data_IF_515298418184
#
_entry.id   IF_515298418184
#
_cell.length_a   1.000
_cell.length_b   1.000
_cell.length_c   1.000
_cell.angle_alpha   90.00
_cell.angle_beta   90.00
_cell.angle_gamma   90.00
#
_symmetry.space_group_name_H-M   'P 1'
#
loop_
_entity.id
_entity.type
_entity.pdbx_description
1 polymer ?
#
# COMPACT_ATOMS: atom_id res chain seq x y z
N UNK A 1 21.56 1.87 22.33
CA UNK A 1 21.14 1.76 20.70
C UNK A 1 21.86 0.05 20.21
N UNK A 2 20.07 -0.31 20.40
CA UNK A 2 20.26 -1.80 19.52
C UNK A 2 19.92 -1.69 18.16
N UNK A 3 21.30 -2.28 17.78
CA UNK A 3 21.17 -2.60 16.21
C UNK A 3 19.95 -3.00 15.70
N UNK A 4 19.06 -2.36 14.80
CA UNK A 4 17.27 -2.90 13.72
C UNK A 4 18.16 -3.05 12.46
N UNK A 5 19.58 -3.97 12.62
CA UNK A 5 19.85 -4.79 11.56
C UNK A 5 18.73 -6.17 11.14
N UNK A 6 18.34 -6.02 10.69
CA UNK A 6 17.53 -7.28 10.11
C UNK A 6 18.13 -8.40 9.61
N UNK A 7 18.13 -9.70 9.59
CA UNK A 7 18.64 -10.85 9.15
C UNK A 7 19.17 -10.24 8.00
N UNK A 8 20.46 -10.64 7.53
CA UNK A 8 21.53 -9.91 6.44
C UNK A 8 20.69 -10.55 5.26
N UNK A 9 19.79 -9.46 4.48
CA UNK A 9 19.19 -9.98 3.27
C UNK A 9 19.86 -10.42 1.99
N UNK A 10 21.30 -10.01 2.18
CA UNK A 10 22.16 -10.68 1.08
C UNK A 10 22.37 -12.15 1.38
N UNK A 11 22.24 -12.91 2.35
CA UNK A 11 22.52 -14.37 3.04
C UNK A 11 21.47 -14.95 2.10
N UNK A 12 22.00 -15.84 0.77
CA UNK A 12 20.75 -16.83 0.09
C UNK A 12 21.16 -17.79 1.22
N UNK A 13 21.91 -18.44 2.20
CA UNK A 13 20.94 -19.41 3.11
C UNK A 13 19.70 -19.88 3.54
N UNK A 14 18.73 -20.71 3.13
CA UNK A 14 17.57 -20.54 3.64
C UNK A 14 16.36 -19.60 2.90
N UNK A 15 17.08 -18.76 2.01
CA UNK A 15 15.72 -18.22 1.19
C UNK A 15 15.37 -18.92 -0.01
N UNK A 16 13.84 -19.20 -0.76
CA UNK A 16 13.37 -20.11 -1.33
C UNK A 16 14.03 -20.20 -2.78
N UNK A 17 14.68 -20.94 -3.57
CA UNK A 17 15.24 -20.78 -4.85
C UNK A 17 14.18 -20.35 -5.65
N UNK A 18 14.59 -19.05 -6.56
CA UNK A 18 14.00 -18.15 -7.91
C UNK A 18 14.20 -18.93 -8.77
N UNK A 19 13.50 -18.96 -9.62
CA UNK A 19 12.86 -20.07 -10.64
C UNK A 19 14.07 -19.36 -11.61
N UNK A 20 14.47 -20.57 -12.65
CA UNK A 20 15.91 -20.01 -13.72
C UNK A 20 14.89 -18.71 -14.51
N UNK A 21 14.29 -19.64 -15.37
CA UNK A 21 13.22 -18.90 -16.13
C UNK A 21 12.93 -17.12 -15.68
N UNK A 22 13.05 -16.87 -14.62
CA UNK A 22 12.76 -15.50 -13.59
C UNK A 22 14.23 -14.87 -13.58
N UNK A 23 14.79 -15.69 -13.57
CA UNK A 23 16.33 -15.25 -13.39
C UNK A 23 16.68 -14.38 -14.93
N UNK A 24 16.25 -15.38 -15.89
CA UNK A 24 16.93 -15.32 -17.41
C UNK A 24 16.06 -14.06 -17.86
N UNK A 25 14.63 -13.70 -17.50
CA UNK A 25 14.51 -12.90 -17.77
C UNK A 25 14.80 -11.24 -17.24
N UNK A 26 15.45 -11.36 -16.27
CA UNK A 26 15.86 -10.28 -15.31
C UNK A 26 17.75 -9.65 -16.18
N UNK A 27 18.65 -10.85 -16.27
CA UNK A 27 19.73 -11.17 -17.13
C UNK A 27 19.20 -10.37 -18.70
N UNK A 28 17.97 -10.79 -19.74
CA UNK A 28 17.58 -10.41 -20.33
C UNK A 28 17.43 -8.44 -20.13
N UNK A 29 16.77 -8.22 -19.33
CA UNK A 29 16.67 -7.01 -19.36
C UNK A 29 17.68 -5.71 -19.20
N UNK A 30 18.44 -6.68 -18.00
CA UNK A 30 20.02 -6.05 -17.97
C UNK A 30 20.33 -5.83 -19.12
N UNK A 31 20.86 -6.70 -19.64
CA UNK A 31 21.35 -6.75 -21.48
C UNK A 31 21.09 -5.53 -22.24
N UNK A 32 19.29 -5.79 -22.33
CA UNK A 32 18.35 -4.69 -23.11
C UNK A 32 19.16 -3.36 -22.81
N UNK A 33 18.87 -2.85 -21.24
CA UNK A 33 19.64 -1.98 -20.86
C UNK A 33 20.53 -1.45 -21.07
N UNK A 34 21.79 -2.22 -21.93
CA UNK A 34 23.01 -1.93 -22.01
C UNK A 34 23.93 -1.74 -21.30
N UNK A 35 23.67 -3.10 -19.91
CA UNK A 35 25.01 -3.46 -19.25
C UNK A 35 25.11 -5.00 -19.43
N UNK A 36 26.24 -5.44 -18.73
CA UNK A 36 26.69 -7.04 -18.84
C UNK A 36 26.42 -7.78 -17.43
N UNK A 37 25.28 -8.46 -17.82
CA UNK A 37 24.40 -9.43 -16.66
C UNK A 37 25.74 -10.29 -15.78
N UNK A 38 26.92 -10.30 -16.41
CA UNK A 38 27.86 -11.10 -15.95
C UNK A 38 29.28 -10.62 -15.61
N UNK A 39 29.07 -9.15 -15.25
CA UNK A 39 30.34 -8.39 -14.75
C UNK A 39 30.22 -9.08 -13.35
N UNK A 40 30.85 -8.75 -12.05
CA UNK A 40 31.09 -9.12 -10.47
C UNK A 40 29.57 -8.22 -10.15
N UNK A 41 29.23 -7.38 -10.07
CA UNK A 41 28.90 -6.35 -8.96
C UNK A 41 27.26 -6.92 -9.67
N UNK A 42 27.15 -7.75 -10.91
CA UNK A 42 25.48 -8.21 -11.18
C UNK A 42 25.48 -9.35 -10.90
N UNK A 43 26.51 -10.21 -11.17
CA UNK A 43 25.78 -11.51 -10.69
C UNK A 43 24.59 -12.63 -9.96
N UNK A 44 24.38 -11.34 -9.06
CA UNK A 44 23.39 -12.16 -7.84
C UNK A 44 22.20 -11.32 -8.06
N UNK A 45 22.19 -10.30 -9.35
CA UNK A 45 21.22 -9.25 -9.47
C UNK A 45 20.14 -10.08 -9.68
N UNK A 46 20.33 -10.79 -10.85
CA UNK A 46 18.37 -11.49 -10.88
C UNK A 46 18.05 -12.76 -9.85
N UNK A 47 18.75 -13.20 -9.18
CA UNK A 47 17.98 -13.45 -8.21
C UNK A 47 17.21 -12.31 -6.71
N UNK A 48 18.29 -11.62 -6.31
CA UNK A 48 17.78 -10.62 -5.63
C UNK A 48 16.45 -9.45 -5.98
N UNK A 49 16.64 -9.27 -7.32
CA UNK A 49 15.80 -8.38 -7.90
C UNK A 49 14.70 -9.53 -8.02
N UNK A 50 14.33 -10.74 -8.42
CA UNK A 50 13.58 -11.34 -7.85
C UNK A 50 12.70 -11.62 -7.11
N UNK A 51 13.65 -11.96 -6.14
CA UNK A 51 13.18 -11.56 -4.57
C UNK A 51 12.35 -10.59 -3.90
N UNK A 52 13.25 -9.54 -4.56
CA UNK A 52 12.24 -8.23 -4.10
C UNK A 52 11.06 -7.68 -4.65
N UNK A 53 10.74 -8.36 -6.22
CA UNK A 53 9.53 -8.09 -6.81
C UNK A 53 8.41 -9.20 -5.56
N UNK A 54 8.88 -10.07 -5.68
CA UNK A 54 7.77 -11.37 -5.13
C UNK A 54 7.50 -10.86 -3.53
N UNK A 55 8.70 -10.30 -2.73
CA UNK A 55 8.06 -9.00 -1.42
C UNK A 55 7.09 -7.99 -1.63
N UNK A 56 7.74 -7.41 -2.89
CA UNK A 56 6.58 -6.02 -3.08
C UNK A 56 5.35 -6.74 -3.76
N UNK A 57 5.17 -8.10 -4.25
CA UNK A 57 3.93 -8.34 -4.51
C UNK A 57 3.29 -9.39 -2.88
N UNK A 58 3.89 -8.86 -2.17
CA UNK A 58 3.19 -10.18 -1.29
C UNK A 58 1.79 -10.19 -0.96
N UNK A 59 1.03 -8.64 -1.34
CA UNK A 59 -0.69 -8.69 -1.08
C UNK A 59 -0.94 -9.47 -2.58
N UNK A 60 -0.88 -10.01 -3.21
CA UNK A 60 -1.64 -11.59 -4.31
C UNK A 60 -1.53 -12.34 -3.48
N UNK A 61 -0.81 -12.75 -2.28
CA UNK A 61 -0.70 -14.23 -1.61
C UNK A 61 -1.87 -13.90 -0.36
N UNK A 62 -2.48 -13.07 -0.25
CA UNK A 62 -3.33 -12.51 0.93
C UNK A 62 -4.72 -11.66 0.51
N UNK A 63 -5.75 -12.13 1.45
CA UNK A 63 -7.10 -11.35 1.20
C UNK A 63 -6.95 -10.53 2.61
N UNK A 64 -6.83 -9.16 2.15
CA UNK A 64 -6.38 -8.13 3.23
C UNK A 64 -7.83 -8.12 4.12
N UNK A 65 -9.10 -8.55 3.41
CA UNK A 65 -10.19 -8.49 4.31
C UNK A 65 -10.35 -9.63 5.63
N UNK A 66 -9.49 -10.50 5.72
CA UNK A 66 -9.09 -11.52 7.04
C UNK A 66 -8.40 -10.56 8.39
N UNK A 67 -7.94 -9.52 7.94
CA UNK A 67 -7.53 -8.69 8.96
C UNK A 67 -8.90 -7.95 9.45
N UNK A 68 -9.93 -7.78 8.85
CA UNK A 68 -10.78 -7.06 9.88
C UNK A 68 -12.21 -8.20 10.41
N UNK A 69 -11.74 -9.30 10.11
CA UNK A 69 -12.74 -10.51 10.76
C UNK A 69 -12.72 -10.01 12.51
N UNK A 70 -11.53 -9.84 13.09
CA UNK A 70 -11.27 -9.81 14.61
C UNK A 70 -11.84 -7.64 15.36
N UNK A 71 -13.32 -7.76 15.46
CA UNK A 71 -13.73 -6.70 16.06
C UNK A 71 -13.83 -6.82 17.25
N UNK A 72 -14.23 -5.74 17.73
CA UNK A 72 -14.34 -5.68 19.06
C UNK A 72 -15.92 -4.69 19.57
N UNK A 73 -17.02 -5.77 19.82
CA UNK A 73 -18.29 -5.21 20.04
C UNK A 73 -18.29 -4.16 21.13
N UNK A 74 -17.65 -4.03 22.25
CA UNK A 74 -17.68 -3.79 23.38
C UNK A 74 -16.81 -2.26 23.44
N UNK A 75 -17.35 -1.20 22.50
CA UNK A 75 -16.75 -0.11 22.40
C UNK A 75 -17.42 1.02 23.65
N UNK A 76 -18.37 0.46 24.33
CA UNK A 76 -19.03 1.75 25.46
C UNK A 76 -20.12 2.14 24.93
N UNK A 77 -20.57 2.23 23.29
CA UNK A 77 -21.24 3.13 23.14
C UNK A 77 -20.55 4.31 22.03
N UNK A 78 -19.21 3.68 21.44
CA UNK A 78 -18.56 5.16 20.88
C UNK A 78 -19.00 5.13 19.60
N UNK A 79 -19.39 6.26 19.37
CA UNK A 79 -20.51 6.43 18.06
C UNK A 79 -19.43 7.86 17.19
N UNK A 80 -18.32 8.00 17.59
CA UNK A 80 -17.79 8.68 16.78
C UNK A 80 -16.52 8.23 15.97
N UNK A 81 -16.24 9.35 15.37
CA UNK A 81 -14.78 9.10 13.96
C UNK A 81 -13.75 8.63 14.40
N UNK A 82 -13.37 7.03 14.04
CA UNK A 82 -12.07 6.79 14.11
C UNK A 82 -11.34 6.45 13.28
N UNK A 83 -9.90 7.72 13.19
CA UNK A 83 -9.23 8.05 12.16
C UNK A 83 -7.67 7.64 12.39
N UNK A 84 -7.20 7.05 11.23
CA UNK A 84 -5.58 6.37 11.51
C UNK A 84 -5.03 7.48 10.73
N UNK A 85 -4.41 7.86 10.79
CA UNK A 85 -3.75 9.07 9.71
C UNK A 85 -2.48 8.95 9.34
N UNK A 86 -1.91 9.73 8.25
CA UNK A 86 -0.15 9.50 8.15
C UNK A 86 0.73 8.55 7.99
N UNK A 87 -0.62 7.20 7.37
CA UNK A 87 0.41 5.58 7.58
C UNK A 87 0.86 5.67 6.03
N UNK A 88 2.25 5.45 6.73
CA UNK A 88 3.10 5.19 4.83
C UNK A 88 3.11 4.31 4.88
N UNK A 89 3.05 3.81 3.15
CA UNK A 89 2.85 2.85 2.53
C UNK A 89 3.66 2.98 0.79
N UNK A 90 4.13 1.67 0.36
CA UNK A 90 4.41 1.72 -0.76
C UNK A 90 3.97 0.73 -1.92
N UNK A 91 3.58 1.07 -3.28
CA UNK A 91 3.19 -0.04 -4.37
C UNK A 91 4.13 0.72 -5.47
N UNK A 92 3.54 -0.21 -6.69
CA UNK A 92 4.09 -0.22 -7.84
C UNK A 92 2.85 0.24 -8.74
N UNK A 93 3.46 1.06 -9.70
CA UNK A 93 2.38 1.38 -10.88
C UNK A 93 2.48 0.58 -11.50
N UNK A 94 1.09 -0.30 -12.15
CA UNK A 94 0.66 -0.93 -13.08
C UNK A 94 1.32 -1.06 -14.26
N UNK A 95 1.36 0.33 -14.85
CA UNK A 95 2.22 0.50 -15.94
C UNK A 95 3.17 0.52 -16.30
N UNK A 96 4.20 0.45 -15.47
CA UNK A 96 5.63 1.30 -15.77
C UNK A 96 6.06 -0.05 -14.39
N UNK A 97 5.69 -0.54 -13.24
CA UNK A 97 6.36 -1.02 -12.42
C UNK A 97 7.01 -0.57 -11.70
N UNK A 98 6.79 1.13 -11.76
CA UNK A 98 7.78 2.03 -11.10
C UNK A 98 7.48 2.00 -9.71
N UNK A 99 7.67 2.14 -8.73
CA UNK A 99 7.08 3.08 -7.26
C UNK A 99 6.52 3.95 -6.84
N UNK A 100 5.14 3.70 -6.16
CA UNK A 100 4.43 5.04 -5.61
C UNK A 100 4.54 4.73 -4.24
N UNK A 101 5.09 6.04 -3.88
CA UNK A 101 5.41 6.19 -1.76
C UNK A 101 4.63 7.46 -1.94
N UNK A 102 3.80 7.02 -0.86
CA UNK A 102 2.86 8.18 0.00
C UNK A 102 2.73 7.54 1.60
N UNK A 103 1.39 8.21 1.77
CA UNK A 103 0.65 7.89 2.93
C UNK A 103 -0.68 8.04 2.83
N UNK A 104 -1.20 7.50 3.98
CA UNK A 104 -2.77 7.38 3.57
C UNK A 104 -3.52 7.71 4.75
N UNK A 105 -4.68 8.35 4.63
CA UNK A 105 -5.57 8.72 5.90
C UNK A 105 -7.00 7.73 5.90
N UNK A 106 -6.94 7.02 7.01
CA UNK A 106 -8.23 6.12 6.73
C UNK A 106 -9.55 6.58 8.32
N UNK A 107 -10.48 6.35 7.71
CA UNK A 107 -11.31 6.99 8.67
C UNK A 107 -12.95 5.93 8.24
N UNK A 108 -13.08 5.98 9.91
CA UNK A 108 -14.64 5.20 9.44
C UNK A 108 -15.49 5.74 11.11
N UNK A 109 -16.60 6.05 10.22
CA UNK A 109 -18.05 5.92 11.90
C UNK A 109 -18.22 4.81 12.18
N UNK A 110 -17.98 4.36 13.07
CA UNK A 110 -18.60 2.61 13.42
C UNK A 110 -19.95 2.53 13.53
N UNK A 111 -20.77 1.59 13.77
CA UNK A 111 -22.13 1.33 13.99
C UNK A 111 -21.98 0.34 15.04
N UNK A 112 -21.71 -0.60 15.09
CA UNK A 112 -22.08 -1.57 15.98
C UNK A 112 -19.91 -2.78 16.59
N UNK A 113 -18.98 -1.89 15.50
CA UNK A 113 -18.33 -2.63 15.40
C UNK A 113 -17.05 -1.55 15.53
N UNK A 114 -15.98 -2.29 16.14
CA UNK A 114 -14.23 -1.70 15.92
C UNK A 114 -13.49 -2.51 15.70
N UNK A 115 -12.27 -2.08 15.03
CA UNK A 115 -11.38 -2.84 14.75
C UNK A 115 -9.93 -2.18 15.61
N UNK A 116 -9.27 -2.92 15.88
CA UNK A 116 -7.91 -2.67 16.21
C UNK A 116 -7.39 -1.91 14.83
N UNK A 117 -6.43 -0.50 15.81
CA UNK A 117 -6.30 0.40 14.67
C UNK A 117 -4.83 0.08 13.67
N UNK A 118 -4.39 -1.35 13.73
CA UNK A 118 -3.29 -1.50 13.47
C UNK A 118 -3.93 -2.34 12.30
N UNK A 119 -5.01 -3.00 12.28
CA UNK A 119 -5.73 -3.34 10.93
C UNK A 119 -5.89 -2.78 9.88
N UNK A 120 -6.44 -1.35 10.32
CA UNK A 120 -6.57 -0.44 9.07
C UNK A 120 -5.47 -0.47 8.49
N UNK A 121 -4.05 -0.28 9.11
CA UNK A 121 -3.10 -0.18 7.83
C UNK A 121 -2.22 -1.31 7.25
N UNK A 122 -2.59 -2.97 7.98
CA UNK A 122 -3.02 -3.61 7.16
C UNK A 122 -3.75 -4.16 5.73
N UNK A 123 -4.95 -3.98 5.94
CA UNK A 123 -5.60 -3.46 4.96
C UNK A 123 -5.25 -2.90 3.35
N UNK A 124 -4.53 -1.77 4.31
CA UNK A 124 -3.63 -0.57 3.23
C UNK A 124 -2.86 -1.49 2.40
N UNK A 125 -1.92 -2.04 3.39
CA UNK A 125 -0.87 -2.57 2.76
C UNK A 125 -0.98 -4.19 2.34
N UNK A 126 -2.11 -4.34 2.35
CA UNK A 126 -2.36 -5.88 1.09
C UNK A 126 -2.67 -5.69 -0.01
N UNK A 127 -3.86 -4.28 0.13
CA UNK A 127 -3.96 -3.81 -1.54
C UNK A 127 -2.94 -3.34 -1.96
N UNK A 128 -2.17 -2.12 -1.32
CA UNK A 128 -0.70 -1.16 -1.69
C UNK A 128 0.21 -2.69 -2.81
N UNK A 129 0.69 -3.81 -1.94
CA UNK A 129 1.58 -4.46 -2.06
C UNK A 129 0.86 -5.16 -3.46
N UNK A 130 0.66 -4.58 -4.41
CA UNK A 130 0.09 -5.54 -5.56
C UNK A 130 0.70 -4.13 -6.60
N UNK A 131 0.55 -4.70 -8.20
CA UNK A 131 0.47 -3.62 -9.13
C UNK A 131 -0.59 -3.49 -9.29
N UNK A 132 -0.69 -1.72 -9.35
CA UNK A 132 -1.68 -0.65 -8.91
C UNK A 132 -1.73 0.68 -9.74
N UNK A 133 -3.32 0.97 -9.76
CA UNK A 133 -3.49 2.49 -9.84
C UNK A 133 -4.07 3.05 -8.79
N UNK A 134 -3.51 4.14 -8.20
CA UNK A 134 -4.00 5.09 -6.96
C UNK A 134 -5.54 4.93 -6.56
N UNK A 135 -6.19 5.54 -7.93
CA UNK A 135 -7.48 5.32 -7.51
C UNK A 135 -8.13 3.91 -7.34
N UNK A 136 -7.62 2.72 -7.72
CA UNK A 136 -7.96 1.82 -7.50
C UNK A 136 -8.15 0.97 -5.63
N UNK A 137 -5.96 1.42 -5.77
CA UNK A 137 -6.32 1.65 -4.23
C UNK A 137 -7.31 2.20 -3.65
N UNK A 138 -7.29 3.07 -3.54
CA UNK A 138 -8.32 3.97 -2.65
C UNK A 138 -9.45 3.43 -2.67
N UNK A 139 -10.10 2.90 -3.37
CA UNK A 139 -11.55 2.03 -3.90
C UNK A 139 -11.30 1.04 -3.23
N UNK A 140 -10.46 0.26 -3.64
CA UNK A 140 -10.46 -1.19 -3.09
C UNK A 140 -10.33 -0.82 -1.10
N UNK A 141 -9.31 -0.21 -1.02
CA UNK A 141 -9.52 0.26 0.76
C UNK A 141 -10.76 0.52 1.29
N UNK A 142 -11.58 1.74 0.34
CA UNK A 142 -12.67 2.02 1.34
C UNK A 142 -13.41 0.82 0.90
N UNK A 143 -13.48 0.13 -0.13
CA UNK A 143 -15.17 -0.84 -0.20
C UNK A 143 -14.49 -2.61 1.11
N UNK A 144 -13.17 -2.63 0.76
CA UNK A 144 -13.06 -3.61 2.28
C UNK A 144 -13.74 -3.20 3.23
N UNK A 145 -13.08 -2.27 3.70
CA UNK A 145 -13.66 -1.66 5.33
C UNK A 145 -15.08 -1.59 5.21
N UNK A 146 -15.76 -1.13 4.30
CA UNK A 146 -17.13 -0.61 4.19
C UNK A 146 -17.89 -2.00 4.38
N UNK A 147 -17.41 -3.33 3.49
CA UNK A 147 -18.36 -4.39 3.30
C UNK A 147 -17.66 -5.02 4.29
N UNK A 148 -17.19 -5.60 5.16
CA UNK A 148 -17.00 -6.01 6.35
C UNK A 148 -17.17 -5.63 7.56
N UNK A 149 -16.55 -4.30 7.80
CA UNK A 149 -17.02 -3.09 9.30
C UNK A 149 -18.80 -3.41 9.00
N UNK A 150 -19.77 -3.22 7.97
CA UNK A 150 -20.78 -2.24 8.34
C UNK A 150 -21.12 -0.75 8.51
N UNK A 151 -20.30 -0.17 8.89
CA UNK A 151 -19.78 1.26 9.25
C UNK A 151 -21.34 2.29 8.96
N UNK A 152 -21.34 3.28 9.44
CA UNK A 152 -22.37 4.26 8.79
C UNK A 152 -21.17 5.37 8.67
N UNK A 153 -20.01 5.38 7.68
CA UNK A 153 -19.19 6.21 6.86
C UNK A 153 -17.65 5.45 7.10
N UNK A 154 -17.47 5.70 5.93
CA UNK A 154 -15.79 5.28 5.22
C UNK A 154 -15.30 6.69 4.69
N UNK A 155 -13.57 6.64 4.70
CA UNK A 155 -13.45 7.78 4.30
C UNK A 155 -11.73 7.81 4.00
N UNK A 156 -11.22 7.24 2.62
CA UNK A 156 -10.02 6.66 2.40
C UNK A 156 -9.49 8.51 1.77
N UNK A 157 -8.02 8.61 1.96
CA UNK A 157 -7.47 9.93 1.33
C UNK A 157 -6.11 9.20 1.14
N UNK A 158 -5.50 8.65 0.01
CA UNK A 158 -3.83 8.88 0.11
C UNK A 158 -3.55 9.52 -1.21
N UNK A 159 -1.84 10.06 -0.33
CA UNK A 159 -1.16 11.32 -1.33
C UNK A 159 0.07 10.63 -1.52
N UNK A 160 0.03 10.46 -2.78
CA UNK A 160 1.34 9.86 -3.25
C UNK A 160 2.31 10.45 -4.49
N UNK A 161 3.21 10.23 -4.64
CA UNK A 161 4.59 10.09 -5.61
C UNK A 161 4.90 9.42 -6.44
N UNK A 162 4.60 9.49 -7.85
CA UNK A 162 4.81 8.36 -8.45
C UNK A 162 6.00 8.40 -9.26
N UNK A 163 6.78 7.83 -9.25
CA UNK A 163 8.08 7.58 -10.01
C UNK A 163 8.14 7.20 -10.67
N UNK A 164 7.13 6.65 -12.09
CA UNK A 164 7.05 7.00 -13.32
C UNK A 164 6.67 8.56 -13.73
N UNK A 165 6.51 9.66 -13.27
CA UNK A 165 6.23 10.84 -13.28
C UNK A 165 7.43 11.63 -13.37
N UNK A 166 8.17 11.13 -11.99
CA UNK A 166 8.56 12.45 -10.90
C UNK A 166 10.21 12.01 -11.66
N UNK A 167 10.74 10.34 -11.61
CA UNK A 167 11.89 10.03 -12.42
C UNK A 167 12.52 9.71 -13.98
N UNK A 168 11.06 9.52 -14.73
CA UNK A 168 11.35 9.25 -16.23
C UNK A 168 10.09 9.95 -16.76
N UNK A 169 10.03 9.96 -17.79
CA UNK A 169 8.76 10.50 -18.83
C UNK A 169 8.50 11.90 -18.54
N UNK A 170 7.43 12.78 -17.86
CA UNK A 170 7.33 14.04 -17.69
C UNK A 170 8.53 14.45 -16.83
N UNK A 171 9.47 14.32 -16.04
CA UNK A 171 10.48 14.67 -15.34
C UNK A 171 9.69 15.72 -13.92
N UNK A 172 8.77 15.44 -13.38
CA UNK A 172 8.18 16.55 -12.65
C UNK A 172 8.30 15.96 -11.34
N UNK A 173 9.54 16.47 -10.76
CA UNK A 173 9.96 16.27 -9.12
C UNK A 173 9.17 17.08 -8.27
N UNK A 174 8.46 16.69 -7.16
CA UNK A 174 7.93 17.15 -6.43
C UNK A 174 6.37 17.09 -6.77
N UNK A 175 5.51 17.00 -7.60
CA UNK A 175 4.37 16.35 -8.00
C UNK A 175 3.88 15.48 -6.93
N UNK A 176 2.56 15.46 -5.86
CA UNK A 176 1.68 14.61 -5.34
C UNK A 176 0.42 14.14 -6.10
N UNK A 177 0.07 12.89 -6.14
CA UNK A 177 -1.54 13.18 -6.36
C UNK A 177 -2.22 12.87 -5.27
N UNK A 178 -3.48 13.47 -4.99
CA UNK A 178 -3.96 13.07 -4.00
C UNK A 178 -5.35 12.34 -4.97
N UNK A 179 -5.75 11.15 -3.85
CA UNK A 179 -7.55 10.36 -4.28
C UNK A 179 -7.77 10.37 -3.12
N UNK A 180 -9.55 10.54 -3.04
CA UNK A 180 -10.40 10.06 -1.99
C UNK A 180 -11.14 9.18 -2.22
N UNK A 181 -11.79 8.51 -1.85
CA UNK A 181 -13.22 7.94 -1.56
C UNK A 181 -14.05 7.74 0.07
N UNK A 182 -14.91 8.46 -0.43
CA UNK A 182 -15.93 8.45 0.75
C UNK A 182 -17.21 7.65 0.57
N UNK A 183 -17.68 7.09 1.74
CA UNK A 183 -18.95 6.51 1.79
C UNK A 183 -19.91 6.75 2.53
N UNK A 184 -21.32 6.11 2.53
CA UNK A 184 -22.27 6.49 3.88
C UNK A 184 -22.39 7.61 3.92
N UNK A 185 -22.03 8.03 5.15
CA UNK A 185 -22.44 9.12 5.76
C UNK A 185 -21.65 10.39 5.27
N UNK A 186 -19.97 10.26 5.41
CA UNK A 186 -19.36 10.56 4.33
C UNK A 186 -19.24 11.60 3.07
N UNK A 187 -20.12 10.61 2.37
CA UNK A 187 -20.62 10.91 1.16
C UNK A 187 -21.91 11.68 0.66
N UNK A 188 -22.61 11.39 1.82
CA UNK A 188 -24.33 12.25 2.30
C UNK A 188 -24.34 13.43 2.22
N UNK A 189 -23.68 13.35 4.06
CA UNK A 189 -24.08 14.70 4.50
C UNK A 189 -22.26 15.21 4.62
N UNK A 190 -22.84 16.74 4.25
CA UNK A 190 -21.10 17.67 3.64
C UNK A 190 -20.82 18.27 4.96
N UNK A 191 -21.47 18.14 6.41
CA UNK A 191 -20.87 18.66 7.39
C UNK A 191 -20.04 17.63 7.86
N UNK A 192 -20.38 15.79 7.54
CA UNK A 192 -19.65 15.25 8.47
C UNK A 192 -18.48 15.33 7.45
N UNK A 193 -18.88 15.05 6.26
CA UNK A 193 -17.76 15.12 5.27
C UNK A 193 -16.41 16.48 5.36
N UNK A 194 -16.95 17.50 5.50
CA UNK A 194 -16.29 18.49 5.88
C UNK A 194 -15.52 18.57 6.98
N UNK A 195 -16.25 17.62 8.48
CA UNK A 195 -15.40 17.40 9.60
C UNK A 195 -14.18 16.39 9.61
N UNK A 196 -14.46 15.20 8.77
CA UNK A 196 -13.66 13.88 8.73
C UNK A 196 -12.09 14.55 7.99
N UNK A 197 -12.41 15.55 6.62
CA UNK A 197 -11.30 15.99 5.84
C UNK A 197 -10.55 16.84 6.69
N UNK A 198 -11.02 18.28 7.74
CA UNK A 198 -10.35 18.65 8.75
C UNK A 198 -9.63 17.83 9.29
N UNK A 199 -10.12 16.75 9.73
CA UNK A 199 -9.46 15.81 10.84
C UNK A 199 -8.27 15.06 10.11
N UNK A 200 -8.34 14.71 9.06
CA UNK A 200 -7.28 14.44 8.18
C UNK A 200 -6.12 15.34 7.69
N UNK A 201 -6.63 16.70 7.80
CA UNK A 201 -5.69 17.38 7.56
C UNK A 201 -5.68 18.14 5.98
N UNK A 202 -6.88 17.91 5.39
CA UNK A 202 -7.13 17.84 3.97
C UNK A 202 -8.68 19.48 3.91
N UNK A 203 -8.70 20.10 5.46
CA UNK A 203 -9.93 20.69 5.32
C UNK A 203 -9.75 22.50 5.14
#
# INVERSE_FOLDING_TARGET
MSSLVGPDEDDPRGKPPVPENVQDAIRTLIEWAGDDPEREGLLDTPARVARAWKEYCLGYTEDPAVHLDRVFEEVGGYNEIVLLKDIPFQSHCEHHMAPIIGKAAIAYLPNDRVVGISKLARVLHGFARRLQVQERLTAEVADCIWTNLDPQGVAVVIEASHSCMTARGVRTPGVGMITSRMMGTFLKDQRSRKEVLSLMGYG
#
